data_IF_424063141576
#
_entry.id   IF_424063141576
#
_cell.length_a   1.000
_cell.length_b   1.000
_cell.length_c   1.000
_cell.angle_alpha   90.00
_cell.angle_beta   90.00
_cell.angle_gamma   90.00
#
_symmetry.space_group_name_H-M   'P 1'
#
loop_
_entity.id
_entity.type
_entity.pdbx_description
1 polymer ?
#
# COMPACT_ATOMS: atom_id res chain seq x y z
N UNK A 1 -22.00 19.82 -21.52
CA UNK A 1 -20.85 18.99 -21.92
C UNK A 1 -21.30 19.48 -23.36
N UNK A 2 -20.73 20.06 -24.62
CA UNK A 2 -21.04 19.88 -25.90
C UNK A 2 -20.18 18.72 -26.21
N UNK A 3 -21.32 18.42 -27.32
CA UNK A 3 -21.32 16.96 -28.29
C UNK A 3 -21.36 15.96 -27.63
N UNK A 4 -21.90 15.54 -26.54
CA UNK A 4 -21.88 14.29 -25.02
C UNK A 4 -21.17 13.16 -26.11
N UNK A 5 -19.24 13.45 -25.23
CA UNK A 5 -18.64 12.65 -26.39
C UNK A 5 -18.74 11.33 -25.57
N UNK A 6 -17.99 10.24 -25.84
CA UNK A 6 -17.58 8.96 -25.63
C UNK A 6 -16.83 8.23 -24.62
N UNK A 7 -15.68 9.66 -24.81
CA UNK A 7 -14.52 9.52 -23.72
C UNK A 7 -14.23 11.30 -23.26
N UNK A 8 -14.07 11.35 -22.26
CA UNK A 8 -13.76 12.44 -20.97
C UNK A 8 -12.27 12.03 -20.60
N UNK A 9 -11.40 13.18 -21.11
CA UNK A 9 -10.05 13.52 -20.35
C UNK A 9 -10.16 14.84 -19.28
N UNK A 10 -9.81 14.19 -18.41
CA UNK A 10 -9.75 15.03 -16.85
C UNK A 10 -8.42 15.56 -16.38
N UNK A 11 -7.45 16.77 -16.48
CA UNK A 11 -6.27 16.54 -15.73
C UNK A 11 -5.94 17.23 -14.74
N UNK A 12 -6.25 16.93 -13.45
CA UNK A 12 -6.37 17.35 -12.53
C UNK A 12 -7.61 18.40 -12.08
N UNK A 13 -8.75 17.70 -12.15
CA UNK A 13 -10.04 18.13 -11.66
C UNK A 13 -10.19 18.47 -10.72
N UNK A 14 -9.18 18.32 -9.62
CA UNK A 14 -9.43 18.68 -7.87
C UNK A 14 -8.85 19.66 -7.66
N UNK A 15 -7.73 20.11 -8.23
CA UNK A 15 -6.42 21.28 -8.11
C UNK A 15 -6.90 22.36 -7.66
N UNK A 16 -6.96 23.15 -6.55
CA UNK A 16 -7.75 24.05 -6.44
C UNK A 16 -8.87 24.52 -5.69
N UNK A 17 -9.19 23.46 -5.78
CA UNK A 17 -10.55 23.23 -4.80
C UNK A 17 -10.69 23.38 -3.51
N UNK A 18 -11.57 23.75 -2.66
CA UNK A 18 -12.09 23.35 -1.51
C UNK A 18 -12.38 22.06 -1.14
N UNK A 19 -12.16 21.52 -0.22
CA UNK A 19 -12.87 20.06 0.60
C UNK A 19 -14.10 19.96 0.08
N UNK A 20 -15.50 20.46 0.48
CA UNK A 20 -16.75 20.63 -0.32
C UNK A 20 -16.90 20.49 -1.78
N UNK A 21 -16.51 21.33 -3.16
CA UNK A 21 -16.12 21.00 -3.66
C UNK A 21 -15.60 19.87 -4.82
N UNK A 22 -14.24 19.09 -4.04
CA UNK A 22 -13.83 18.39 -4.31
C UNK A 22 -14.78 16.78 -3.74
N UNK A 23 -15.39 17.17 -3.04
CA UNK A 23 -16.87 16.13 -2.87
C UNK A 23 -17.29 16.27 -4.10
N UNK A 24 -17.82 17.33 -4.89
CA UNK A 24 -19.21 17.61 -5.55
C UNK A 24 -18.38 16.87 -6.83
N UNK A 25 -17.24 17.58 -7.24
CA UNK A 25 -16.56 17.23 -8.28
C UNK A 25 -16.68 15.49 -8.50
N UNK A 26 -15.92 14.94 -7.41
CA UNK A 26 -16.29 13.51 -7.10
C UNK A 26 -17.48 12.64 -7.14
N UNK A 27 -18.15 13.38 -7.30
CA UNK A 27 -19.94 12.72 -7.40
C UNK A 27 -20.55 13.09 -9.23
N UNK A 28 -19.66 14.49 -9.43
CA UNK A 28 -20.18 14.46 -10.82
C UNK A 28 -19.39 13.50 -11.61
N UNK A 29 -17.85 13.05 -11.32
CA UNK A 29 -17.36 12.12 -12.15
C UNK A 29 -18.16 10.87 -11.83
N UNK A 30 -18.22 10.66 -10.83
CA UNK A 30 -18.84 9.34 -10.67
C UNK A 30 -20.16 9.22 -11.40
N UNK A 31 -21.03 9.87 -11.82
CA UNK A 31 -22.52 10.21 -12.38
C UNK A 31 -22.00 10.11 -14.05
N UNK A 32 -20.75 10.74 -14.48
CA UNK A 32 -20.22 10.69 -16.01
C UNK A 32 -20.29 9.34 -16.19
N UNK A 33 -19.38 8.86 -15.42
CA UNK A 33 -18.70 7.26 -15.61
C UNK A 33 -20.16 6.46 -16.17
N UNK A 34 -21.08 6.29 -16.00
CA UNK A 34 -22.09 5.82 -16.01
C UNK A 34 -22.12 5.31 -17.93
N UNK A 35 -21.97 6.29 -18.25
CA UNK A 35 -22.56 7.06 -19.94
C UNK A 35 -20.92 7.18 -20.82
N UNK A 36 -20.19 7.48 -20.20
CA UNK A 36 -18.59 7.87 -20.52
C UNK A 36 -17.77 6.80 -19.70
N UNK A 37 -16.85 6.98 -21.04
CA UNK A 37 -15.35 6.18 -20.36
C UNK A 37 -14.56 7.72 -19.67
N UNK A 38 -14.09 7.84 -18.59
CA UNK A 38 -13.29 9.02 -18.25
C UNK A 38 -12.08 8.62 -17.46
N UNK A 39 -11.36 9.14 -17.78
CA UNK A 39 -9.41 9.31 -17.34
C UNK A 39 -9.22 10.48 -17.46
N UNK A 40 -8.32 10.59 -15.93
CA UNK A 40 -8.50 11.33 -14.69
C UNK A 40 -7.05 10.93 -14.68
N UNK A 41 -6.35 12.29 -14.27
CA UNK A 41 -4.98 12.72 -14.54
C UNK A 41 -4.74 13.04 -12.65
N UNK A 42 -3.96 12.87 -12.00
CA UNK A 42 -4.27 12.97 -10.36
C UNK A 42 -3.16 12.83 -9.98
N UNK A 43 -1.89 13.74 -8.82
CA UNK A 43 -1.21 13.52 -8.34
C UNK A 43 -1.52 13.02 -6.90
N UNK A 44 -2.64 12.93 -6.43
CA UNK A 44 -3.31 12.89 -4.76
C UNK A 44 -4.13 10.99 -5.13
N UNK A 45 -3.46 10.74 -4.84
CA UNK A 45 -4.09 8.93 -4.69
C UNK A 45 -4.89 8.60 -4.16
N UNK A 46 -4.92 9.82 -2.60
CA UNK A 46 -6.33 9.73 -1.92
C UNK A 46 -7.34 9.39 -2.99
N UNK A 47 -7.58 10.28 -3.52
CA UNK A 47 -8.90 10.48 -4.17
C UNK A 47 -9.08 9.52 -5.41
N UNK A 48 -7.56 9.27 -6.44
CA UNK A 48 -7.80 8.38 -7.26
C UNK A 48 -8.38 7.16 -6.56
N UNK A 49 -8.62 6.53 -5.70
CA UNK A 49 -8.85 5.32 -4.78
C UNK A 49 -10.16 5.36 -4.53
N UNK A 50 -10.89 6.61 -4.39
CA UNK A 50 -12.32 6.62 -4.14
C UNK A 50 -13.05 6.96 -5.60
N UNK A 51 -12.47 7.19 -6.73
CA UNK A 51 -12.97 7.91 -7.71
C UNK A 51 -13.12 7.20 -8.80
N UNK A 52 -11.84 5.96 -8.84
CA UNK A 52 -11.36 5.22 -10.08
C UNK A 52 -11.83 3.92 -10.07
N UNK A 53 -11.99 3.03 -10.98
CA UNK A 53 -11.89 1.85 -10.65
C UNK A 53 -10.56 0.98 -11.47
N UNK A 54 -9.93 1.67 -11.81
CA UNK A 54 -8.97 1.30 -12.81
C UNK A 54 -7.80 2.42 -12.36
N UNK A 55 -6.47 1.65 -12.42
CA UNK A 55 -5.61 2.79 -12.19
C UNK A 55 -4.51 2.33 -13.11
N UNK A 56 -3.60 3.49 -13.95
CA UNK A 56 -2.56 3.02 -14.64
C UNK A 56 -1.50 4.26 -14.19
N UNK A 57 -0.37 3.32 -13.43
CA UNK A 57 0.79 3.89 -12.70
C UNK A 57 1.85 3.91 -14.05
N UNK A 58 2.09 5.25 -14.06
CA UNK A 58 3.39 5.67 -14.79
C UNK A 58 4.76 6.05 -14.27
N UNK A 59 5.99 5.72 -14.43
CA UNK A 59 6.85 5.66 -14.37
C UNK A 59 7.90 6.21 -15.23
N UNK A 60 8.51 7.49 -15.47
CA UNK A 60 9.51 7.50 -16.62
C UNK A 60 9.37 6.81 -17.99
N UNK A 61 7.85 7.55 -17.95
CA UNK A 61 7.63 6.92 -19.74
C UNK A 61 6.95 5.65 -19.65
N UNK A 62 7.01 4.65 -18.85
CA UNK A 62 6.61 3.54 -18.81
C UNK A 62 5.33 3.35 -18.17
N UNK A 63 4.71 2.17 -18.44
CA UNK A 63 3.58 1.66 -17.63
C UNK A 63 4.15 1.15 -16.63
N UNK A 64 3.72 0.93 -15.25
CA UNK A 64 4.33 0.24 -13.95
C UNK A 64 3.41 -0.90 -14.18
N UNK A 65 2.10 -0.74 -13.72
CA UNK A 65 0.99 -1.15 -12.95
C UNK A 65 -0.64 -0.96 -13.74
N UNK A 66 -0.99 -1.72 -14.19
CA UNK A 66 -2.31 -1.89 -14.42
C UNK A 66 -3.73 -2.56 -13.74
N UNK A 67 -4.41 -1.86 -12.26
CA UNK A 67 -4.93 -2.29 -11.79
C UNK A 67 -6.57 -1.55 -11.23
N UNK A 68 -7.22 -2.33 -10.19
CA UNK A 68 -7.79 -1.88 -9.41
C UNK A 68 -7.08 -1.23 -8.17
N UNK A 69 -7.54 0.34 -7.69
CA UNK A 69 -7.22 0.62 -6.35
C UNK A 69 -6.70 -0.50 -5.63
N UNK A 70 -7.74 -1.28 -4.84
CA UNK A 70 -7.73 -2.05 -3.97
C UNK A 70 -6.77 -3.34 -4.19
N UNK A 71 -6.72 -3.80 -5.52
CA UNK A 71 -5.65 -5.00 -5.85
C UNK A 71 -4.24 -4.58 -5.83
N UNK A 72 -3.96 -2.91 -5.90
CA UNK A 72 -2.47 -2.45 -5.65
C UNK A 72 -2.07 -2.36 -3.59
N UNK A 73 -3.04 -1.85 -3.83
CA UNK A 73 -2.93 -1.81 -2.12
C UNK A 73 -2.75 -2.97 -1.25
N UNK A 74 -3.87 -4.10 -2.06
CA UNK A 74 -3.81 -6.08 -0.86
C UNK A 74 -2.51 -6.93 -1.95
N UNK A 75 -1.28 -6.40 -2.83
CA UNK A 75 -0.52 -6.57 -3.50
C UNK A 75 0.67 -6.55 -2.55
N UNK A 76 0.38 -4.62 -2.03
CA UNK A 76 1.46 -4.48 -1.33
C UNK A 76 1.50 -4.75 0.29
N UNK A 77 0.27 -4.25 1.10
CA UNK A 77 -0.61 -5.21 2.34
C UNK A 77 -0.27 -6.54 2.40
N UNK A 78 -0.58 -7.48 1.80
CA UNK A 78 0.00 -8.65 2.01
C UNK A 78 1.39 -9.45 1.78
N UNK A 79 2.27 -8.38 2.04
CA UNK A 79 3.58 -8.74 2.12
C UNK A 79 4.15 -8.22 3.54
N UNK A 80 3.40 -7.41 4.59
CA UNK A 80 3.50 -6.71 5.40
C UNK A 80 2.43 -7.10 6.63
N UNK A 81 3.02 -7.49 8.17
CA UNK A 81 2.19 -7.77 9.01
C UNK A 81 2.41 -6.68 10.16
N UNK A 82 1.72 -6.02 10.44
CA UNK A 82 1.28 -5.12 11.45
C UNK A 82 1.13 -5.79 13.23
N UNK A 83 2.55 -6.10 13.79
CA UNK A 83 2.15 -6.53 15.54
C UNK A 83 2.39 -5.44 16.52
N UNK A 84 1.52 -5.65 17.15
CA UNK A 84 1.78 -5.27 18.75
C UNK A 84 2.84 -5.89 19.69
N UNK A 85 3.38 -5.74 20.21
CA UNK A 85 4.20 -7.60 20.75
C UNK A 85 4.90 -6.47 22.44
N UNK A 86 4.39 -7.69 23.63
CA UNK A 86 5.38 -6.83 24.62
C UNK A 86 6.67 -7.73 24.62
N UNK A 87 7.98 -7.19 24.89
CA UNK A 87 9.09 -7.66 24.12
C UNK A 87 9.83 -7.39 25.14
N UNK A 88 10.26 -7.58 26.81
CA UNK A 88 10.74 -7.09 27.84
C UNK A 88 12.41 -7.27 27.43
N UNK A 89 13.02 -8.52 26.65
CA UNK A 89 14.28 -8.69 26.41
C UNK A 89 14.50 -8.12 24.80
N UNK A 90 13.81 -7.35 23.84
CA UNK A 90 14.37 -6.91 22.98
C UNK A 90 14.95 -8.30 21.61
N UNK A 91 13.82 -9.27 22.22
CA UNK A 91 13.97 -10.63 21.29
C UNK A 91 14.02 -10.50 20.15
N UNK A 92 12.90 -9.99 19.71
CA UNK A 92 12.03 -9.88 18.28
C UNK A 92 12.83 -9.92 16.86
N UNK A 93 14.23 -9.38 17.21
CA UNK A 93 15.29 -9.40 15.85
C UNK A 93 15.41 -11.43 15.57
N UNK A 94 15.68 -11.99 16.86
CA UNK A 94 15.58 -13.30 16.88
C UNK A 94 14.78 -14.22 16.21
N UNK A 95 13.31 -13.71 15.54
CA UNK A 95 12.64 -14.64 14.81
C UNK A 95 12.85 -14.44 13.34
N UNK A 96 13.61 -13.49 12.86
CA UNK A 96 14.24 -13.66 11.40
C UNK A 96 14.98 -14.73 11.26
N UNK A 97 15.86 -15.54 12.11
CA UNK A 97 16.65 -16.66 12.18
C UNK A 97 15.00 -17.93 11.47
N UNK A 98 14.01 -17.95 12.93
CA UNK A 98 12.97 -18.94 12.71
C UNK A 98 12.52 -18.95 11.52
N UNK A 99 12.24 -17.71 10.97
CA UNK A 99 11.49 -17.75 9.66
C UNK A 99 12.01 -17.13 8.96
N UNK A 100 12.62 -18.04 7.88
CA UNK A 100 13.16 -17.81 6.78
C UNK A 100 12.25 -16.62 5.60
N UNK A 101 11.26 -16.70 5.96
CA UNK A 101 9.64 -15.92 5.06
C UNK A 101 10.05 -13.80 5.40
N UNK A 102 10.11 -14.19 6.67
CA UNK A 102 10.81 -12.22 7.16
C UNK A 102 12.05 -11.92 6.50
N UNK A 103 11.49 -10.45 5.84
CA UNK A 103 12.27 -10.05 4.83
C UNK A 103 13.14 -9.20 5.84
N UNK A 104 12.39 -8.11 6.51
CA UNK A 104 12.45 -6.99 7.62
C UNK A 104 11.50 -7.14 8.22
N UNK A 105 12.50 -6.69 9.55
CA UNK A 105 11.41 -6.33 10.82
C UNK A 105 11.35 -4.44 11.39
N UNK A 106 10.43 -3.63 11.12
CA UNK A 106 10.78 -2.15 10.71
C UNK A 106 10.17 -1.83 12.13
N UNK A 107 10.75 -1.22 13.27
CA UNK A 107 10.22 -0.85 14.44
C UNK A 107 9.47 0.18 14.17
N UNK A 108 7.88 0.78 14.30
CA UNK A 108 7.19 1.83 13.99
C UNK A 108 7.06 3.04 15.59
N UNK A 109 6.67 2.14 16.24
CA UNK A 109 6.57 3.30 17.84
C UNK A 109 6.60 2.37 19.16
N UNK A 110 6.68 2.93 19.84
CA UNK A 110 6.72 2.69 21.33
C UNK A 110 5.50 3.02 21.49
N UNK A 111 4.48 2.01 22.51
CA UNK A 111 3.19 2.10 22.64
C UNK A 111 2.98 2.52 23.87
N UNK A 112 3.59 1.33 24.88
CA UNK A 112 3.77 1.58 26.65
C UNK A 112 5.57 1.07 27.04
N UNK A 113 5.90 0.84 28.12
CA UNK A 113 7.31 0.57 28.17
C UNK A 113 7.75 -0.28 28.01
N UNK A 114 6.77 -1.70 27.76
CA UNK A 114 7.78 -2.83 27.51
C UNK A 114 6.39 -3.11 25.54
N UNK A 115 5.87 -2.65 25.81
CA UNK A 115 4.89 -2.79 24.51
C UNK A 115 5.27 -1.92 23.08
N UNK A 116 5.76 -2.46 22.04
CA UNK A 116 5.98 -1.69 21.00
C UNK A 116 5.32 -2.21 19.67
N UNK A 117 5.21 -1.29 18.40
CA UNK A 117 4.95 -2.15 17.42
C UNK A 117 5.83 -2.14 16.44
N UNK A 118 5.49 -3.15 15.77
CA UNK A 118 6.42 -3.85 14.27
C UNK A 118 5.56 -3.71 13.35
N UNK A 119 6.59 -2.99 12.35
CA UNK A 119 6.20 -3.82 11.06
C UNK A 119 6.82 -5.23 10.16
N UNK A 120 6.35 -6.31 10.24
CA UNK A 120 7.17 -7.56 9.38
C UNK A 120 6.92 -7.30 7.58
N UNK A 121 8.26 -7.44 7.43
CA UNK A 121 7.70 -7.77 5.94
C UNK A 121 8.68 -9.09 5.02
N UNK A 122 7.27 -9.85 4.75
CA UNK A 122 7.19 -11.17 4.15
C UNK A 122 7.93 -11.55 2.78
N UNK A 123 8.08 -12.40 2.32
CA UNK A 123 8.16 -13.03 0.97
C UNK A 123 6.84 -13.09 0.21
N UNK A 124 6.83 -12.84 -1.09
CA UNK A 124 5.83 -12.62 -1.64
C UNK A 124 4.78 -14.01 -1.52
N UNK A 125 3.35 -13.89 -0.84
CA UNK A 125 2.35 -14.19 -0.92
C UNK A 125 2.80 -15.53 0.09
N UNK A 126 3.69 -15.46 1.14
CA UNK A 126 4.18 -15.90 2.44
C UNK A 126 3.02 -15.70 3.49
N UNK A 127 2.25 -16.50 4.09
CA UNK A 127 1.38 -16.12 5.38
C UNK A 127 2.53 -17.04 6.52
N UNK A 128 2.91 -16.02 7.42
CA UNK A 128 3.99 -16.45 8.48
C UNK A 128 2.71 -16.34 10.13
N UNK A 129 1.40 -15.75 9.94
CA UNK A 129 1.12 -15.58 11.23
C UNK A 129 0.94 -16.69 11.74
N UNK A 130 0.46 -18.03 11.95
CA UNK A 130 0.80 -19.48 12.59
C UNK A 130 1.86 -19.42 13.08
N UNK A 131 2.93 -19.40 12.49
CA UNK A 131 4.43 -19.21 12.59
C UNK A 131 4.47 -18.59 13.87
N UNK A 132 4.20 -17.05 13.71
CA UNK A 132 4.82 -16.15 14.62
C UNK A 132 3.95 -16.04 15.99
N UNK A 133 2.43 -17.17 15.97
CA UNK A 133 1.67 -17.73 17.26
C UNK A 133 2.72 -18.85 17.94
N UNK A 134 3.28 -19.23 17.01
CA UNK A 134 3.93 -20.73 17.63
C UNK A 134 5.56 -20.34 18.00
N UNK A 135 6.17 -19.11 17.41
CA UNK A 135 7.31 -19.17 17.78
C UNK A 135 7.69 -17.79 18.69
N UNK A 136 7.09 -16.79 18.56
CA UNK A 136 6.82 -15.59 19.59
C UNK A 136 7.17 -15.95 21.64
N UNK A 137 6.31 -16.96 21.36
CA UNK A 137 6.18 -17.27 23.05
C UNK A 137 7.01 -17.95 22.97
N UNK A 138 7.65 -18.37 22.81
CA UNK A 138 9.25 -19.37 22.80
C UNK A 138 10.45 -18.32 23.15
N UNK A 139 9.91 -17.33 22.71
CA UNK A 139 11.27 -16.02 22.68
C UNK A 139 10.81 -15.09 24.26
N UNK A 140 9.74 -15.66 24.31
CA UNK A 140 9.29 -14.68 26.23
C UNK A 140 8.47 -13.76 24.98
N UNK A 141 7.87 -13.43 23.84
CA UNK A 141 7.78 -12.79 23.60
C UNK A 141 5.83 -13.14 23.14
N UNK A 142 5.08 -12.04 23.55
CA UNK A 142 3.93 -11.55 24.11
C UNK A 142 3.05 -10.80 22.64
N UNK A 143 1.97 -11.81 22.21
CA UNK A 143 1.63 -10.67 21.04
C UNK A 143 0.06 -10.33 21.50
N UNK A 144 -0.04 -8.93 21.16
CA UNK A 144 -1.18 -8.54 21.62
C UNK A 144 -1.86 -8.07 20.36
N UNK A 145 -1.67 -7.56 19.41
CA UNK A 145 -2.07 -7.48 18.44
C UNK A 145 -1.61 -8.02 17.05
N UNK A 146 -2.31 -8.54 16.32
CA UNK A 146 -1.63 -8.88 14.90
C UNK A 146 -2.40 -8.37 13.77
N UNK A 147 -2.28 -7.61 12.59
CA UNK A 147 -3.17 -7.30 11.65
C UNK A 147 -2.59 -7.18 10.58
N UNK A 148 -3.07 -7.44 9.36
CA UNK A 148 -2.57 -7.61 7.57
C UNK A 148 -1.96 -5.25 7.93
N UNK A 149 -0.74 -5.34 7.65
CA UNK A 149 -0.68 -3.80 6.93
C UNK A 149 -1.80 -3.56 6.31
N UNK A 150 -2.10 -1.96 6.25
CA UNK A 150 -3.39 -1.72 5.31
C UNK A 150 -2.13 -0.24 4.83
N UNK A 151 -2.03 -0.76 3.89
CA UNK A 151 -1.26 0.05 2.64
C UNK A 151 -2.13 0.34 2.54
N UNK A 152 -2.24 2.49 1.92
CA UNK A 152 -2.77 3.20 0.99
C UNK A 152 -2.33 2.97 -0.33
N UNK A 153 -3.06 3.77 -1.04
CA UNK A 153 -2.67 3.61 -2.76
C UNK A 153 -1.06 4.79 -2.93
N UNK A 154 -1.02 5.43 -1.71
CA UNK A 154 0.57 5.98 -1.70
C UNK A 154 1.63 5.17 -1.52
N UNK A 155 1.44 4.32 -0.80
CA UNK A 155 3.07 3.65 -0.03
C UNK A 155 2.95 2.24 -1.31
N UNK A 156 1.74 1.82 -2.04
CA UNK A 156 1.93 0.74 -2.52
C UNK A 156 2.09 1.66 -4.37
N UNK A 157 2.21 3.13 -4.62
CA UNK A 157 2.46 3.33 -5.48
C UNK A 157 4.56 3.94 -5.42
N UNK A 158 4.73 4.09 -4.20
CA UNK A 158 6.23 4.32 -3.79
C UNK A 158 6.60 2.64 -4.05
N UNK A 159 6.49 1.82 -3.33
CA UNK A 159 7.11 0.44 -3.56
C UNK A 159 7.44 -0.10 -4.83
N UNK A 160 5.85 0.12 -5.92
CA UNK A 160 5.46 -0.24 -7.24
C UNK A 160 7.54 0.40 -7.84
N UNK A 161 6.90 1.62 -7.81
CA UNK A 161 8.36 2.28 -8.61
C UNK A 161 9.72 1.95 -8.31
N UNK A 162 9.88 1.72 -6.68
CA UNK A 162 11.15 1.29 -6.30
C UNK A 162 11.84 -0.04 -6.56
N UNK A 163 10.90 -0.99 -6.32
CA UNK A 163 11.01 -2.36 -7.08
C UNK A 163 11.63 -2.52 -8.96
N UNK A 164 10.87 -1.27 -9.33
CA UNK A 164 11.49 -1.14 -10.65
C UNK A 164 12.84 -0.57 -11.01
N UNK A 165 13.23 0.42 -9.81
CA UNK A 165 14.02 1.08 -9.72
C UNK A 165 15.57 0.60 -9.39
N UNK A 166 15.42 -0.89 -8.50
CA UNK A 166 16.34 -1.68 -7.77
C UNK A 166 16.63 -3.25 -9.28
N UNK A 167 16.26 -3.14 -10.36
CA UNK A 167 16.83 -4.18 -11.30
C UNK A 167 17.65 -4.10 -12.06
N UNK A 168 17.82 -2.70 -12.19
CA UNK A 168 19.05 -1.79 -13.52
C UNK A 168 20.35 -1.77 -13.21
N UNK A 169 20.84 -2.33 -12.14
CA UNK A 169 22.52 -2.28 -11.83
C UNK A 169 23.12 -3.52 -11.55
N UNK A 170 22.67 -4.95 -12.70
CA UNK A 170 23.60 -5.95 -12.67
C UNK A 170 23.09 -6.40 -13.76
N UNK A 171 24.44 -5.12 -14.93
CA UNK A 171 24.43 -6.21 -16.32
C UNK A 171 25.23 -4.95 -17.11
N UNK A 172 26.27 -4.58 -16.97
CA UNK A 172 27.34 -4.25 -18.16
C UNK A 172 29.08 -3.89 -17.48
N UNK A 173 28.97 -5.17 -17.41
CA UNK A 173 30.86 -4.91 -16.90
C UNK A 173 31.37 -6.13 -17.98
#
# INVERSE_FOLDING_TARGET
>A
MIGNPDILILDEPTVGLDPKQVIEIRNLIKSLRKNHTVFISSHILSEISQMCQKVIIINKGKVVAIDTPNNLENKIARNSIVINIEDPNENIEKIKEKIPEIIEIKFINKLEKDIKQYEIFVKENADIRKKLFEILPQENISILELKNSEVGLEEAFIKLIESEGGNKDVGNS
#
